data_IF_735203409177
#
_entry.id   IF_735203409177
#
_cell.length_a   1.000
_cell.length_b   1.000
_cell.length_c   1.000
_cell.angle_alpha   90.00
_cell.angle_beta   90.00
_cell.angle_gamma   90.00
#
_symmetry.space_group_name_H-M   'P 1'
#
loop_
_entity.id
_entity.type
_entity.pdbx_description
1 polymer ?
#
# COMPACT_ATOMS: atom_id res chain seq x y z
N UNK A 1 5.94 -25.98 -9.36
CA UNK A 1 4.40 -26.37 -9.20
C UNK A 1 3.57 -24.94 -8.29
N UNK A 2 2.25 -24.79 -9.11
CA UNK A 2 1.33 -23.81 -8.28
C UNK A 2 1.88 -23.81 -7.11
N UNK A 3 1.38 -22.65 -6.18
CA UNK A 3 1.69 -22.41 -4.62
C UNK A 3 0.27 -23.10 -4.70
N UNK A 4 0.40 -23.95 -2.88
CA UNK A 4 -1.08 -24.16 -2.52
C UNK A 4 -1.75 -22.86 -2.55
N UNK A 5 -2.81 -22.65 -2.19
CA UNK A 5 -3.53 -21.54 -1.89
C UNK A 5 -3.36 -20.91 -0.32
N UNK A 6 -3.04 -21.82 0.81
CA UNK A 6 -2.51 -21.18 2.24
C UNK A 6 -1.35 -20.80 2.05
N UNK A 7 -0.67 -20.97 0.92
CA UNK A 7 1.39 -20.44 0.85
C UNK A 7 1.08 -18.87 0.57
N UNK A 8 -0.01 -19.02 -0.52
CA UNK A 8 -0.49 -17.45 -1.26
C UNK A 8 -1.09 -16.42 -0.33
N UNK A 9 -1.46 -16.53 0.63
CA UNK A 9 -3.07 -15.88 1.69
C UNK A 9 -1.61 -15.69 2.60
N UNK A 10 -0.67 -16.73 3.30
CA UNK A 10 0.52 -16.61 4.07
C UNK A 10 0.90 -15.71 3.59
N UNK A 11 1.62 -15.69 2.79
CA UNK A 11 2.39 -14.45 1.77
C UNK A 11 2.12 -13.06 1.83
N UNK A 12 0.57 -12.83 1.14
CA UNK A 12 0.37 -11.86 1.43
C UNK A 12 0.11 -11.12 2.69
N UNK A 13 -0.04 -11.85 3.61
CA UNK A 13 -0.29 -11.52 4.98
C UNK A 13 1.26 -10.91 5.58
N UNK A 14 1.98 -11.72 5.58
CA UNK A 14 3.82 -11.57 5.42
C UNK A 14 3.85 -9.97 4.87
N UNK A 15 3.20 -9.99 3.74
CA UNK A 15 3.45 -8.63 3.16
C UNK A 15 3.05 -7.32 3.43
N UNK A 16 1.54 -7.73 4.24
CA UNK A 16 0.84 -6.38 4.37
C UNK A 16 1.35 -5.84 6.05
N UNK A 17 1.79 -6.73 6.98
CA UNK A 17 2.63 -6.50 8.06
C UNK A 17 3.88 -5.84 7.44
N UNK A 18 4.53 -6.25 6.67
CA UNK A 18 5.55 -5.37 6.37
C UNK A 18 5.60 -4.09 5.88
N UNK A 19 4.49 -4.13 5.12
CA UNK A 19 3.83 -2.61 4.31
C UNK A 19 2.86 -1.71 6.00
N UNK A 20 2.82 -2.09 6.60
CA UNK A 20 2.58 -1.53 7.70
C UNK A 20 3.35 -1.48 8.82
N UNK A 21 4.68 -1.83 8.64
CA UNK A 21 5.99 -1.74 9.49
C UNK A 21 6.12 -0.80 8.55
N UNK A 22 6.58 -0.26 7.64
CA UNK A 22 7.25 1.00 7.00
C UNK A 22 6.48 1.77 6.83
N UNK A 23 4.79 1.80 6.87
CA UNK A 23 4.11 3.18 7.07
C UNK A 23 3.89 3.76 8.76
N UNK A 24 4.55 2.87 10.01
CA UNK A 24 4.61 3.12 11.08
C UNK A 24 6.16 3.71 11.04
N UNK A 25 7.16 3.65 10.20
CA UNK A 25 8.47 4.60 10.39
C UNK A 25 8.28 5.27 9.78
N UNK A 26 7.28 5.43 8.54
CA UNK A 26 7.21 6.74 7.70
C UNK A 26 6.60 8.14 8.47
N UNK A 27 5.48 7.14 9.39
CA UNK A 27 4.42 8.33 9.68
C UNK A 27 4.99 8.87 11.34
N UNK A 28 5.80 7.86 12.09
CA UNK A 28 6.89 8.81 12.84
C UNK A 28 7.86 9.55 12.23
N UNK A 29 8.34 9.48 11.22
CA UNK A 29 9.15 10.64 10.60
C UNK A 29 8.63 11.78 10.42
N UNK A 30 7.52 11.64 9.76
CA UNK A 30 6.56 12.34 9.29
C UNK A 30 6.20 13.60 9.97
N UNK A 31 5.60 12.90 11.57
CA UNK A 31 5.11 13.43 12.34
C UNK A 31 6.03 14.20 13.12
N UNK A 32 7.79 14.01 13.30
CA UNK A 32 8.67 14.50 13.89
C UNK A 32 8.66 16.39 14.05
N UNK A 33 8.95 16.46 15.19
CA UNK A 33 9.06 18.17 14.68
C UNK A 33 10.56 18.18 13.99
N UNK A 34 10.67 19.30 12.88
CA UNK A 34 12.16 19.60 12.39
C UNK A 34 12.09 21.00 12.88
N UNK A 35 13.40 21.38 13.28
CA UNK A 35 14.42 22.67 12.98
C UNK A 35 14.28 22.95 11.57
N UNK A 36 14.89 24.41 11.51
CA UNK A 36 15.12 24.91 10.17
C UNK A 36 16.41 24.48 9.65
N UNK A 37 17.38 23.80 10.72
CA UNK A 37 18.49 23.58 10.32
C UNK A 37 18.89 22.41 10.02
N UNK A 38 18.06 21.20 10.60
CA UNK A 38 17.34 20.07 10.45
C UNK A 38 16.65 19.52 8.89
N UNK A 39 16.00 20.67 8.68
CA UNK A 39 14.99 20.42 7.22
C UNK A 39 15.55 19.53 6.35
N UNK A 40 16.82 19.96 5.85
CA UNK A 40 17.06 19.62 4.89
C UNK A 40 17.56 17.72 4.71
N UNK A 41 18.44 17.20 6.46
CA UNK A 41 18.70 16.31 6.30
C UNK A 41 17.43 15.33 6.31
N UNK A 42 16.23 15.99 6.80
CA UNK A 42 14.82 15.28 7.21
C UNK A 42 14.14 15.20 6.29
N UNK A 43 14.36 16.10 5.41
CA UNK A 43 13.55 15.78 3.85
C UNK A 43 14.24 15.11 3.19
N UNK A 44 15.60 15.07 2.87
CA UNK A 44 16.21 14.08 2.29
C UNK A 44 15.63 12.46 2.57
N UNK A 45 15.81 12.53 4.22
CA UNK A 45 16.00 10.65 4.84
C UNK A 45 14.11 10.23 4.08
N UNK A 46 13.27 11.33 4.60
CA UNK A 46 11.90 11.46 4.36
C UNK A 46 11.80 10.92 3.14
N UNK A 47 12.67 11.79 2.12
CA UNK A 47 12.36 11.13 0.26
C UNK A 47 12.63 10.04 0.34
N UNK A 48 13.96 9.29 0.67
CA UNK A 48 14.72 7.91 0.95
C UNK A 48 13.85 7.25 1.11
N UNK A 49 13.19 7.17 2.14
CA UNK A 49 11.69 5.96 2.98
C UNK A 49 10.84 5.98 1.92
N UNK A 50 10.53 7.36 1.70
CA UNK A 50 8.97 6.86 0.43
C UNK A 50 9.27 6.69 -1.16
N UNK A 51 10.73 6.42 -1.30
CA UNK A 51 10.87 5.82 -2.36
C UNK A 51 10.75 4.64 -2.29
N UNK A 52 11.49 3.64 -1.01
CA UNK A 52 11.84 2.93 -0.67
C UNK A 52 9.97 1.78 -0.40
N UNK A 53 9.61 2.60 0.25
CA UNK A 53 8.10 2.10 0.21
C UNK A 53 7.16 2.06 -1.27
N UNK A 54 7.44 2.55 -1.93
CA UNK A 54 6.82 2.83 -3.05
C UNK A 54 7.07 1.65 -3.82
N UNK A 55 8.53 1.29 -3.84
CA UNK A 55 9.29 0.32 -4.74
C UNK A 55 8.71 -1.06 -3.94
N UNK A 56 8.61 -1.09 -2.46
CA UNK A 56 8.32 -2.14 -2.11
C UNK A 56 6.60 -2.34 -2.01
N UNK A 57 5.83 -1.44 -2.24
CA UNK A 57 4.41 -1.28 -2.83
C UNK A 57 3.94 -1.65 -4.00
N UNK A 58 5.04 -1.24 -5.19
CA UNK A 58 4.27 -1.72 -6.15
C UNK A 58 4.77 -3.04 -6.82
N UNK A 59 5.82 -3.89 -5.81
CA UNK A 59 6.03 -5.00 -5.55
C UNK A 59 5.33 -6.26 -5.10
N UNK A 60 4.82 -5.31 -3.89
CA UNK A 60 3.53 -5.90 -3.22
C UNK A 60 2.16 -6.55 -4.28
N UNK A 61 2.00 -5.20 -5.09
CA UNK A 61 0.52 -5.01 -6.45
C UNK A 61 1.34 -6.02 -7.38
N UNK A 62 2.19 -6.38 -7.56
CA UNK A 62 2.85 -6.86 -8.77
C UNK A 62 2.65 -8.36 -8.39
N UNK A 63 2.89 -9.01 -7.08
CA UNK A 63 2.46 -10.62 -6.14
C UNK A 63 1.38 -10.46 -6.40
N UNK A 64 0.18 -9.47 -6.28
CA UNK A 64 -1.35 -9.65 -6.06
C UNK A 64 -1.64 -9.97 -7.37
N UNK A 65 -1.72 -9.20 -9.04
CA UNK A 65 -1.80 -9.50 -9.75
C UNK A 65 -0.91 -10.08 -10.75
N UNK A 66 0.52 -10.55 -10.85
CA UNK A 66 0.77 -11.05 -11.55
C UNK A 66 1.55 -12.78 -10.82
N UNK A 67 1.51 -12.56 -9.37
CA UNK A 67 1.67 -13.62 -8.75
C UNK A 67 0.79 -14.96 -8.31
N UNK A 68 -0.61 -13.97 -8.92
CA UNK A 68 -1.32 -15.09 -9.24
C UNK A 68 -2.99 -15.00 -8.23
N UNK A 69 -2.50 -14.48 -7.10
CA UNK A 69 -3.73 -13.97 -6.23
C UNK A 69 -4.88 -13.74 -6.73
N UNK A 70 -5.12 -12.36 -7.42
CA UNK A 70 -6.15 -11.59 -8.42
C UNK A 70 -6.65 -12.38 -9.39
N UNK A 71 -6.10 -13.27 -10.15
CA UNK A 71 -6.37 -14.54 -11.24
C UNK A 71 -6.74 -15.60 -10.68
N UNK A 72 -6.45 -15.95 -9.00
CA UNK A 72 -7.09 -17.37 -8.66
C UNK A 72 -8.22 -17.24 -8.11
N UNK A 73 -8.54 -15.88 -7.27
CA UNK A 73 -9.83 -15.34 -6.80
C UNK A 73 -10.55 -15.30 -7.59
N UNK A 74 -10.50 -14.79 -8.89
CA UNK A 74 -11.57 -15.08 -10.13
C UNK A 74 -11.82 -16.39 -10.49
N UNK A 75 -10.83 -16.89 -10.44
CA UNK A 75 -10.81 -18.86 -10.93
C UNK A 75 -11.77 -19.98 -10.05
N UNK A 76 -11.69 -19.12 -8.96
CA UNK A 76 -12.63 -19.72 -7.88
C UNK A 76 -13.92 -19.12 -7.45
N UNK A 77 -14.38 -17.91 -7.53
CA UNK A 77 -15.39 -16.96 -7.47
C UNK A 77 -15.34 -15.40 -8.64
N UNK A 78 -16.02 -16.07 -9.59
CA UNK A 78 -15.66 -15.81 -11.01
C UNK A 78 -16.63 -14.05 -10.39
N UNK A 79 -17.93 -14.56 -9.83
CA UNK A 79 -18.79 -12.92 -9.39
C UNK A 79 -17.67 -11.91 -9.05
N UNK A 80 -16.51 -12.09 -8.06
CA UNK A 80 -15.66 -11.05 -7.90
C UNK A 80 -14.78 -10.20 -9.11
N UNK A 81 -15.22 -10.73 -10.05
CA UNK A 81 -14.25 -10.02 -11.20
C UNK A 81 -14.14 -8.55 -11.17
N UNK A 82 -15.23 -8.20 -10.97
CA UNK A 82 -15.34 -5.97 -11.06
C UNK A 82 -14.19 -5.69 -9.31
N UNK A 83 -14.42 -6.47 -8.54
CA UNK A 83 -14.00 -5.99 -7.47
C UNK A 83 -12.34 -6.31 -7.73
N UNK A 84 -11.96 -7.16 -7.98
CA UNK A 84 -10.41 -7.16 -8.71
C UNK A 84 -10.14 -6.35 -9.42
N UNK A 85 -10.53 -5.95 -10.55
CA UNK A 85 -10.76 -4.61 -11.29
C UNK A 85 -10.61 -3.71 -10.78
N UNK A 86 -11.51 -3.46 -9.22
CA UNK A 86 -11.96 -1.74 -8.65
C UNK A 86 -10.25 -2.33 -8.14
N UNK A 87 -9.37 -3.02 -7.47
CA UNK A 87 -8.31 -3.30 -6.68
C UNK A 87 -7.06 -2.88 -7.60
N UNK A 88 -7.31 -3.61 -8.81
CA UNK A 88 -6.17 -3.06 -9.69
C UNK A 88 -6.24 -1.51 -10.22
N UNK A 89 -7.37 -0.43 -10.28
CA UNK A 89 -7.51 0.23 -10.48
C UNK A 89 -6.74 1.71 -9.15
N UNK A 90 -7.28 0.71 -7.96
CA UNK A 90 -6.68 1.61 -6.55
C UNK A 90 -5.41 1.38 -7.11
N UNK A 91 -4.37 0.17 -7.07
CA UNK A 91 -3.16 -0.17 -6.80
C UNK A 91 -2.26 1.03 -7.46
N UNK A 92 -3.14 1.15 -9.01
CA UNK A 92 -2.40 2.22 -9.93
C UNK A 92 -2.55 3.82 -9.58
N UNK A 93 -3.50 4.37 -8.94
CA UNK A 93 -3.63 5.52 -8.07
C UNK A 93 -2.79 5.88 -7.00
N UNK A 94 -2.71 4.51 -6.10
CA UNK A 94 -1.91 4.63 -5.18
C UNK A 94 -0.18 5.25 -5.33
N UNK A 95 -0.12 4.77 -6.23
CA UNK A 95 1.28 5.12 -7.13
C UNK A 95 1.41 6.16 -7.45
N UNK A 96 0.59 6.41 -8.35
CA UNK A 96 0.81 7.83 -8.76
C UNK A 96 0.27 8.96 -7.52
N UNK A 97 -0.75 8.63 -6.60
CA UNK A 97 -0.97 9.41 -5.65
C UNK A 97 0.94 9.65 -4.61
N UNK A 98 1.54 9.10 -4.61
CA UNK A 98 2.78 8.83 -3.91
C UNK A 98 4.07 9.50 -4.67
N UNK A 99 3.43 8.95 -6.14
CA UNK A 99 4.38 10.30 -6.75
C UNK A 99 4.35 11.47 -6.82
N UNK A 100 3.04 12.06 -6.78
CA UNK A 100 3.08 13.24 -5.99
C UNK A 100 2.92 14.00 -4.88
N UNK A 101 3.07 12.91 -3.58
CA UNK A 101 3.71 13.08 -2.36
C UNK A 101 5.17 13.18 -2.82
N UNK A 102 6.08 12.79 -3.69
CA UNK A 102 7.28 12.32 -3.50
C UNK A 102 7.93 13.86 -4.42
N UNK A 103 7.31 14.18 -5.58
CA UNK A 103 7.54 15.08 -6.14
C UNK A 103 7.47 16.53 -4.98
N UNK A 104 5.94 16.73 -4.62
CA UNK A 104 5.94 17.84 -3.61
C UNK A 104 6.88 18.14 -2.28
N UNK A 105 7.19 16.94 -2.05
CA UNK A 105 8.85 17.02 -1.04
C UNK A 105 9.49 17.64 -1.73
N UNK A 106 10.26 16.82 -3.17
CA UNK A 106 11.68 17.49 -3.70
C UNK A 106 11.36 18.70 -3.98
N UNK A 107 10.45 19.64 -4.36
CA UNK A 107 9.90 20.60 -4.65
C UNK A 107 9.64 21.95 -3.19
N UNK A 108 10.17 21.04 -1.81
CA UNK A 108 9.88 21.85 -1.03
C UNK A 108 11.65 22.17 -1.02
N UNK A 109 12.30 23.40 -1.04
CA UNK A 109 13.42 23.48 -0.88
C UNK A 109 13.79 23.89 0.39
N UNK A 110 12.95 24.94 1.14
CA UNK A 110 12.98 25.11 2.72
C UNK A 110 11.86 24.69 3.39
N UNK A 111 12.34 24.81 5.01
CA UNK A 111 11.37 24.94 5.96
C UNK A 111 10.06 25.63 5.73
N UNK A 112 9.02 25.51 5.22
CA UNK A 112 7.79 26.24 4.68
C UNK A 112 6.56 25.22 5.44
N UNK A 113 6.37 25.47 6.56
CA UNK A 113 5.40 24.67 7.97
C UNK A 113 3.68 24.71 7.06
N UNK A 114 3.28 25.70 6.40
CA UNK A 114 2.00 25.11 5.59
C UNK A 114 2.26 24.35 4.18
N UNK A 115 3.28 24.02 3.56
CA UNK A 115 3.56 23.36 2.19
C UNK A 115 3.94 21.83 3.49
N UNK A 116 4.38 21.75 4.20
CA UNK A 116 5.17 20.66 5.19
C UNK A 116 3.45 20.38 5.61
N UNK A 117 2.90 20.77 6.44
CA UNK A 117 1.70 20.47 6.80
C UNK A 117 0.68 19.90 5.93
N UNK A 118 0.34 20.68 4.48
CA UNK A 118 -0.12 19.94 3.52
C UNK A 118 0.16 18.29 3.26
N UNK A 119 2.02 18.73 3.08
CA UNK A 119 2.36 17.23 2.92
C UNK A 119 2.26 15.81 3.73
N UNK A 120 2.29 16.07 5.22
CA UNK A 120 1.71 15.68 6.14
C UNK A 120 0.25 14.86 5.77
N UNK A 121 -0.16 16.14 5.96
CA UNK A 121 -1.84 15.38 5.55
C UNK A 121 -2.53 14.67 4.21
N UNK A 122 -1.69 14.84 3.01
CA UNK A 122 -1.49 13.57 1.97
C UNK A 122 -0.80 12.38 2.16
N UNK A 123 -0.04 12.48 3.02
CA UNK A 123 0.82 11.17 3.84
C UNK A 123 -0.38 10.37 4.79
N UNK A 124 -0.80 11.05 5.51
CA UNK A 124 -2.03 10.69 6.21
C UNK A 124 -2.88 9.97 5.32
N UNK A 125 -3.35 10.60 4.42
CA UNK A 125 -4.54 9.89 3.85
C UNK A 125 -4.06 8.72 2.70
N UNK A 126 -3.12 9.29 2.51
CA UNK A 126 -2.18 8.15 1.84
C UNK A 126 -2.60 6.77 2.20
N UNK A 127 -1.88 6.73 3.69
CA UNK A 127 -1.93 5.55 4.83
C UNK A 127 -3.44 4.89 4.79
N UNK A 128 -4.41 6.05 5.06
CA UNK A 128 -5.65 5.60 5.54
C UNK A 128 -6.29 5.06 3.89
N UNK A 129 -5.87 5.57 3.09
CA UNK A 129 -6.47 4.40 1.49
C UNK A 129 -5.46 3.56 1.90
N UNK A 130 -4.16 3.15 2.32
CA UNK A 130 -3.56 1.72 1.82
C UNK A 130 -4.46 0.50 3.10
N UNK A 131 -4.45 1.05 4.53
CA UNK A 131 -5.23 0.74 5.06
C UNK A 131 -6.71 0.04 4.66
N UNK A 132 -7.91 1.08 4.35
CA UNK A 132 -8.84 0.73 3.56
C UNK A 132 -8.88 -0.51 2.75
N UNK A 133 -7.84 -0.45 1.59
CA UNK A 133 -7.80 -1.19 0.69
C UNK A 133 -7.36 -2.57 1.36
N UNK A 134 -6.31 -2.64 2.27
CA UNK A 134 -5.88 -4.15 2.69
C UNK A 134 -6.96 -4.41 3.42
N UNK A 135 -8.06 -3.96 3.87
CA UNK A 135 -9.15 -4.81 4.13
C UNK A 135 -9.82 -5.03 3.66
N UNK A 136 -10.30 -4.26 2.34
CA UNK A 136 -11.22 -4.91 1.29
C UNK A 136 -10.64 -6.37 0.64
N UNK A 137 -9.16 -6.16 0.23
CA UNK A 137 -8.41 -7.52 -0.07
C UNK A 137 -8.66 -8.95 1.01
N UNK A 138 -8.65 -8.24 2.51
CA UNK A 138 -8.76 -9.50 3.72
C UNK A 138 -10.51 -9.57 3.63
N UNK A 139 -11.02 -8.72 3.00
CA UNK A 139 -12.78 -9.10 2.99
C UNK A 139 -13.12 -9.92 1.88
N UNK A 140 -12.17 -9.83 0.98
CA UNK A 140 -12.44 -10.63 -0.58
C UNK A 140 -11.63 -12.00 -0.06
N UNK A 141 -10.56 -12.11 0.55
CA UNK A 141 -9.75 -13.84 0.65
C UNK A 141 -11.07 -14.36 1.50
N UNK A 142 -11.29 -13.96 3.02
CA UNK A 142 -12.29 -14.51 3.38
C UNK A 142 -13.75 -15.25 2.77
N UNK A 143 -14.47 -13.70 1.98
CA UNK A 143 -15.39 -14.18 1.01
C UNK A 143 -15.31 -15.29 0.29
N UNK A 144 -14.15 -15.46 -0.16
CA UNK A 144 -14.06 -16.53 -1.43
C UNK A 144 -13.44 -17.76 -1.10
N UNK A 145 -12.73 -17.95 0.33
CA UNK A 145 -12.28 -19.34 0.96
C UNK A 145 -13.48 -20.01 1.71
N UNK A 146 -14.54 -18.81 2.60
CA UNK A 146 -15.27 -19.19 2.97
C UNK A 146 -16.72 -19.33 2.40
N UNK A 147 -16.63 -19.33 0.87
CA UNK A 147 -17.70 -19.79 0.10
C UNK A 147 -17.73 -21.50 -1.00
N UNK A 148 -16.57 -21.36 -0.55
CA UNK A 148 -15.69 -22.61 -1.17
C UNK A 148 -15.98 -23.86 -0.37
N UNK A 149 -16.01 -23.49 1.24
CA UNK A 149 -16.62 -24.74 2.03
C UNK A 149 -17.71 -25.25 2.19
N UNK A 150 -18.93 -23.53 1.30
CA UNK A 150 -19.96 -24.40 1.37
C UNK A 150 -20.87 -25.02 0.61
N UNK A 151 -20.19 -25.35 -0.20
CA UNK A 151 -20.60 -26.42 -1.34
C UNK A 151 -20.23 -27.71 -1.21
N UNK A 152 -20.27 -28.40 0.29
CA UNK A 152 -19.60 -29.56 0.18
C UNK A 152 -20.98 -30.54 1.04
N UNK A 153 -21.87 -30.48 0.50
CA UNK A 153 -23.07 -31.18 1.14
C UNK A 153 -23.84 -31.46 0.06
#
# INVERSE_FOLDING_TARGET
MPLKESEIAARIKEEHERIKGEMKKIRTMTQAHVSREGFAKWRLDLLWLLRDFKTGLQRHFDLEEEGGFMSEVVRIAPHNLDVVKKLETEHRQMVIDLDGILEDLKNLEEKDDLKLDKIRARVGEFFALIESHEAEEGDLLESTYLQDEGMAD
#
